data_IF_000650151715
#
_entry.id   IF_000650151715
#
_cell.length_a   1.000
_cell.length_b   1.000
_cell.length_c   1.000
_cell.angle_alpha   90.00
_cell.angle_beta   90.00
_cell.angle_gamma   90.00
#
_symmetry.space_group_name_H-M   'P 1'
#
loop_
_entity.id
_entity.type
_entity.pdbx_description
1 polymer ?
#
# COMPACT_ATOMS: atom_id res chain seq x y z
N UNK A 1 9.55 -16.66 -12.19
CA UNK A 1 8.21 -16.28 -12.36
C UNK A 1 8.12 -14.99 -12.94
N UNK A 2 8.34 -14.41 -14.47
CA UNK A 2 8.16 -13.28 -14.88
C UNK A 2 6.76 -12.78 -14.37
N UNK A 3 6.54 -11.44 -14.08
CA UNK A 3 5.44 -10.64 -13.70
C UNK A 3 4.91 -10.31 -15.03
N UNK A 4 3.47 -10.49 -14.82
CA UNK A 4 3.10 -9.41 -16.74
C UNK A 4 3.17 -8.57 -16.40
N UNK A 5 4.22 -7.98 -17.34
CA UNK A 5 4.43 -5.79 -17.51
C UNK A 5 3.00 -5.20 -17.91
N UNK A 6 1.77 -5.77 -18.22
CA UNK A 6 0.80 -5.25 -18.31
C UNK A 6 -0.07 -5.42 -17.45
N UNK A 7 -0.16 -5.64 -15.75
CA UNK A 7 -1.09 -6.04 -14.87
C UNK A 7 -1.69 -4.33 -14.40
N UNK A 8 -2.69 -3.96 -14.39
CA UNK A 8 -2.96 -3.00 -14.21
C UNK A 8 -3.48 -2.59 -12.57
N UNK A 9 -2.98 -2.10 -11.57
CA UNK A 9 -3.52 -2.15 -9.94
C UNK A 9 -4.06 -1.24 -9.75
N UNK A 10 -4.23 -0.19 -10.52
CA UNK A 10 -4.95 0.88 -9.95
C UNK A 10 -5.40 1.94 -11.28
N UNK A 11 -7.18 1.99 -11.09
CA UNK A 11 -7.52 2.82 -11.98
C UNK A 11 -8.46 3.72 -11.49
N UNK A 12 -8.75 5.14 -12.07
CA UNK A 12 -8.73 6.28 -11.70
C UNK A 12 -10.13 6.56 -12.76
N UNK A 13 -11.35 6.60 -12.73
CA UNK A 13 -12.47 6.61 -13.80
C UNK A 13 -13.27 7.87 -13.70
N UNK A 14 -12.85 9.17 -14.50
CA UNK A 14 -13.72 10.56 -14.32
C UNK A 14 -13.72 11.10 -13.06
N UNK A 15 -12.44 11.19 -12.34
CA UNK A 15 -12.04 11.66 -10.95
C UNK A 15 -12.29 12.86 -10.88
N UNK A 16 -12.90 13.76 -10.41
CA UNK A 16 -13.08 15.15 -10.00
C UNK A 16 -12.84 15.63 -8.80
N UNK A 17 -12.83 16.74 -7.96
CA UNK A 17 -13.02 16.82 -6.54
C UNK A 17 -12.79 18.57 -6.84
N UNK A 18 -14.00 19.19 -5.71
CA UNK A 18 -13.86 20.68 -6.01
C UNK A 18 -13.27 21.05 -4.50
N UNK A 19 -13.15 22.47 -4.46
CA UNK A 19 -12.93 23.07 -3.15
C UNK A 19 -13.96 24.13 -3.45
N UNK A 20 -14.92 24.73 -2.53
CA UNK A 20 -15.70 25.34 -2.58
C UNK A 20 -16.03 25.83 -3.96
N UNK A 21 -16.95 24.93 -4.83
CA UNK A 21 -17.36 24.79 -5.82
C UNK A 21 -16.15 25.39 -7.00
N UNK A 22 -14.61 25.33 -6.97
CA UNK A 22 -13.85 25.13 -7.58
C UNK A 22 -13.28 24.36 -7.96
N UNK A 23 -12.94 23.33 -9.06
CA UNK A 23 -12.32 22.83 -9.56
C UNK A 23 -11.19 22.84 -9.35
N UNK A 24 -10.25 21.73 -8.17
CA UNK A 24 -9.30 21.29 -8.43
C UNK A 24 -8.49 19.89 -9.21
N UNK A 25 -9.45 19.21 -9.39
CA UNK A 25 -9.04 18.21 -10.10
C UNK A 25 -10.52 17.80 -11.22
N UNK A 26 -10.41 17.88 -12.60
CA UNK A 26 -11.49 17.71 -13.48
C UNK A 26 -11.77 16.06 -14.50
N UNK A 27 -12.39 15.55 -14.40
CA UNK A 27 -12.67 14.66 -15.40
C UNK A 27 -11.02 13.43 -15.37
N UNK A 28 -10.15 13.60 -14.61
CA UNK A 28 -9.01 12.44 -14.56
C UNK A 28 -9.50 11.25 -14.67
N UNK A 29 -9.08 10.18 -16.04
CA UNK A 29 -9.43 9.04 -16.40
C UNK A 29 -7.58 8.59 -16.65
N UNK A 30 -7.22 7.81 -15.57
CA UNK A 30 -5.72 7.36 -15.79
C UNK A 30 -5.51 5.87 -15.08
N UNK A 31 -5.25 4.75 -16.00
CA UNK A 31 -4.69 3.64 -15.15
C UNK A 31 -3.37 3.52 -15.29
N UNK A 32 -2.87 2.48 -13.84
CA UNK A 32 -1.16 2.20 -13.34
C UNK A 32 -1.01 1.43 -13.63
N UNK A 33 -0.21 0.46 -14.15
CA UNK A 33 0.45 -0.63 -14.40
C UNK A 33 1.48 -1.41 -13.32
N UNK A 34 1.58 -2.46 -12.89
CA UNK A 34 2.38 -3.15 -12.16
C UNK A 34 4.12 -2.55 -12.40
N UNK A 35 4.80 -2.07 -11.25
CA UNK A 35 6.06 -1.82 -11.68
C UNK A 35 5.99 -0.46 -11.85
N UNK A 36 5.61 0.38 -12.65
CA UNK A 36 5.47 1.57 -13.16
C UNK A 36 5.95 3.12 -12.14
N UNK A 37 6.75 3.43 -12.59
CA UNK A 37 7.05 4.92 -11.14
C UNK A 37 6.52 6.35 -12.58
N UNK A 38 5.70 6.67 -11.63
CA UNK A 38 4.83 8.15 -12.47
C UNK A 38 5.14 8.76 -11.23
N UNK A 39 5.67 10.11 -12.38
CA UNK A 39 5.66 11.08 -11.85
C UNK A 39 4.62 12.13 -11.90
N UNK A 40 4.52 12.96 -11.16
CA UNK A 40 3.15 13.90 -10.88
C UNK A 40 3.68 15.46 -11.03
N UNK A 41 3.34 16.45 -12.56
CA UNK A 41 4.59 17.46 -12.06
C UNK A 41 2.88 18.36 -12.45
N UNK A 42 3.07 20.00 -12.08
CA UNK A 42 2.73 20.76 -12.43
C UNK A 42 3.07 22.16 -11.08
N UNK A 43 2.74 23.16 -11.52
CA UNK A 43 2.64 24.17 -10.46
C UNK A 43 2.10 23.94 -8.75
N UNK A 44 2.09 24.64 -7.90
CA UNK A 44 1.77 24.47 -7.01
C UNK A 44 0.40 25.11 -6.67
N UNK A 45 -0.41 24.38 -5.91
CA UNK A 45 -2.02 24.37 -6.11
C UNK A 45 -2.67 24.03 -7.54
N UNK A 46 -1.86 23.33 -8.43
CA UNK A 46 -2.40 22.38 -9.36
C UNK A 46 -3.03 21.33 -8.55
N UNK A 47 -3.28 20.93 -7.39
CA UNK A 47 -4.17 19.74 -7.46
C UNK A 47 -3.25 18.34 -7.17
N UNK A 48 -2.23 18.39 -7.16
CA UNK A 48 -1.04 17.20 -7.30
C UNK A 48 -1.59 16.54 -5.96
N UNK A 49 -1.33 17.17 -4.53
CA UNK A 49 -1.71 16.62 -3.28
C UNK A 49 -2.81 16.12 -2.67
N UNK A 50 -3.93 16.69 -3.96
CA UNK A 50 -5.07 16.13 -3.47
C UNK A 50 -5.30 14.84 -4.67
N UNK A 51 -4.70 14.66 -5.61
CA UNK A 51 -4.58 13.49 -6.36
C UNK A 51 -4.13 12.26 -5.97
N UNK A 52 -2.91 12.46 -4.67
CA UNK A 52 -2.10 11.81 -4.61
C UNK A 52 -2.98 11.20 -3.40
N UNK A 53 -3.74 12.00 -2.34
CA UNK A 53 -4.33 11.86 -1.28
C UNK A 53 -5.58 10.91 -2.00
N UNK A 54 -6.30 11.33 -2.88
CA UNK A 54 -7.52 10.37 -3.37
C UNK A 54 -7.25 9.12 -3.69
N UNK A 55 -5.85 9.11 -4.46
CA UNK A 55 -5.24 7.85 -4.91
C UNK A 55 -4.76 6.90 -3.32
N UNK A 56 -4.78 7.52 -2.39
CA UNK A 56 -4.23 7.06 -1.32
C UNK A 56 -5.00 6.25 -0.49
N UNK A 57 -6.42 7.10 -0.88
CA UNK A 57 -7.45 6.62 -0.08
C UNK A 57 -8.23 7.45 1.34
N UNK A 58 -6.61 8.49 1.48
CA UNK A 58 -7.06 9.49 2.33
C UNK A 58 -8.04 10.37 2.15
N UNK A 59 -8.44 11.20 0.73
CA UNK A 59 -9.83 11.93 0.50
C UNK A 59 -10.75 10.82 -0.16
N UNK A 60 -11.67 10.34 0.73
CA UNK A 60 -12.58 9.89 -0.16
C UNK A 60 -13.86 10.98 -0.69
N UNK A 61 -13.92 12.36 -0.75
CA UNK A 61 -14.53 13.25 -0.94
C UNK A 61 -14.28 13.55 -2.71
N UNK A 62 -14.64 12.79 -3.83
CA UNK A 62 -14.32 13.25 -4.92
C UNK A 62 -15.65 12.21 -5.98
N UNK A 63 -15.63 13.30 -7.02
CA UNK A 63 -16.58 12.35 -8.35
C UNK A 63 -15.78 11.64 -9.43
N UNK A 64 -16.75 10.56 -9.38
CA UNK A 64 -16.02 9.21 -9.84
C UNK A 64 -15.57 8.33 -9.73
N UNK A 65 -14.34 7.56 -10.05
CA UNK A 65 -14.16 5.93 -9.13
C UNK A 65 -12.61 5.85 -9.02
N UNK A 66 -12.59 5.17 -8.31
CA UNK A 66 -10.80 4.86 -7.46
C UNK A 66 -11.11 3.59 -7.36
N UNK A 67 -10.57 2.50 -8.35
CA UNK A 67 -10.63 1.16 -8.58
C UNK A 67 -9.18 0.56 -8.45
N UNK A 68 -9.21 -0.28 -7.01
CA UNK A 68 -7.50 -1.05 -6.59
C UNK A 68 -7.81 -2.34 -7.26
N UNK A 69 -6.82 -2.73 -7.56
CA UNK A 69 -7.03 -4.46 -7.94
C UNK A 69 -6.42 -4.66 -6.53
N UNK A 70 -7.59 -6.51 -6.64
CA UNK A 70 -7.04 -7.09 -5.13
C UNK A 70 -5.89 -7.84 -4.96
N UNK A 71 -5.61 -7.53 -3.50
CA UNK A 71 -4.17 -8.14 -3.12
C UNK A 71 -3.36 -7.15 -3.00
N UNK A 72 -3.62 -6.35 -3.40
CA UNK A 72 -2.59 -4.61 -3.20
C UNK A 72 -3.50 -4.06 -2.49
N UNK A 73 -1.69 -3.45 -1.21
CA UNK A 73 -1.90 -2.67 -0.44
C UNK A 73 -1.35 -0.88 -0.69
N UNK A 74 -1.99 0.07 -0.16
CA UNK A 74 -1.32 1.40 -0.31
C UNK A 74 -0.87 2.20 0.67
N UNK A 75 0.37 2.32 0.33
CA UNK A 75 1.10 3.60 1.71
C UNK A 75 1.10 4.45 0.99
N UNK A 76 1.14 5.42 1.96
CA UNK A 76 1.50 7.06 1.74
C UNK A 76 2.16 7.75 2.13
N UNK A 77 2.96 8.31 1.79
CA UNK A 77 4.12 9.12 2.83
C UNK A 77 3.92 10.58 2.15
N UNK A 78 3.49 11.51 3.64
CA UNK A 78 3.25 12.76 3.92
C UNK A 78 4.40 13.77 3.05
N UNK A 79 4.15 14.50 2.53
CA UNK A 79 5.69 15.70 2.47
C UNK A 79 6.20 16.47 3.86
N UNK A 80 5.63 16.16 4.90
CA UNK A 80 5.68 16.26 6.43
C UNK A 80 4.91 15.76 7.54
N UNK A 81 5.65 14.29 7.38
CA UNK A 81 5.18 13.32 8.64
C UNK A 81 5.26 13.36 9.80
N UNK A 82 4.17 13.49 9.87
CA UNK A 82 3.93 13.88 11.71
C UNK A 82 4.67 12.78 12.44
N UNK A 83 5.46 12.80 12.89
CA UNK A 83 6.33 11.99 13.88
C UNK A 83 5.78 12.44 15.38
N UNK A 84 5.82 11.44 15.98
CA UNK A 84 5.95 11.18 17.65
C UNK A 84 7.44 11.98 18.84
N UNK A 85 7.10 12.88 18.63
CA UNK A 85 8.44 13.48 19.20
C UNK A 85 8.95 12.70 20.60
N UNK A 86 8.14 11.94 21.44
CA UNK A 86 8.25 11.03 22.48
C UNK A 86 8.90 9.87 22.25
N UNK A 87 8.83 9.24 21.05
CA UNK A 87 9.56 8.10 20.56
C UNK A 87 10.72 8.02 19.78
N UNK A 88 11.50 7.13 20.10
CA UNK A 88 13.03 7.22 19.71
C UNK A 88 12.72 6.85 18.00
N UNK A 89 13.84 7.56 17.33
CA UNK A 89 13.67 7.11 15.83
C UNK A 89 13.77 5.43 15.83
N UNK A 90 14.29 4.81 16.20
CA UNK A 90 14.49 3.36 16.32
C UNK A 90 12.82 2.65 16.60
N UNK A 91 12.02 3.22 17.39
CA UNK A 91 10.94 2.54 18.23
C UNK A 91 9.75 3.48 17.24
N UNK A 92 9.64 4.25 16.05
CA UNK A 92 9.05 4.60 15.35
C UNK A 92 9.32 3.91 14.17
N UNK A 93 10.68 2.77 13.75
CA UNK A 93 11.11 2.29 12.59
C UNK A 93 10.06 0.77 12.84
N UNK A 94 10.37 0.43 14.29
CA UNK A 94 10.39 -0.52 14.55
C UNK A 94 8.36 -0.68 14.61
N UNK A 95 7.71 0.04 14.85
CA UNK A 95 6.46 0.18 14.68
C UNK A 95 5.58 -0.07 13.34
N UNK A 96 6.83 0.97 12.59
CA UNK A 96 6.15 0.63 11.05
C UNK A 96 6.63 -0.31 10.08
N UNK A 97 7.42 -1.41 10.65
CA UNK A 97 7.64 -2.53 10.40
C UNK A 97 7.20 -3.84 10.85
N UNK A 98 6.35 -3.18 12.43
CA UNK A 98 5.72 -4.93 13.12
C UNK A 98 5.24 -5.47 12.57
N UNK A 99 4.28 -5.28 11.41
CA UNK A 99 3.60 -6.56 10.49
C UNK A 99 4.67 -7.46 10.11
N UNK A 100 5.95 -7.02 9.72
CA UNK A 100 7.12 -7.68 9.44
C UNK A 100 7.26 -8.35 10.39
N UNK A 101 8.10 -8.01 11.52
CA UNK A 101 8.67 -8.35 12.21
C UNK A 101 7.51 -9.58 13.10
N UNK A 102 6.69 -9.10 13.29
CA UNK A 102 5.64 -10.78 14.07
C UNK A 102 5.54 -11.38 12.78
N UNK A 103 5.42 -11.40 10.99
CA UNK A 103 5.29 -12.14 10.51
C UNK A 103 6.85 -13.02 10.62
N UNK A 104 8.08 -12.79 10.81
CA UNK A 104 9.66 -13.08 11.32
C UNK A 104 9.03 -14.27 12.41
N UNK A 105 8.66 -13.77 13.16
CA UNK A 105 8.57 -14.04 14.54
C UNK A 105 7.71 -15.81 14.11
N UNK A 106 6.60 -15.35 13.69
CA UNK A 106 5.63 -16.43 13.48
C UNK A 106 6.33 -17.80 12.74
N UNK A 107 6.80 -17.08 11.72
CA UNK A 107 8.07 -18.07 10.71
C UNK A 107 9.16 -19.00 11.39
N UNK A 108 9.69 -18.44 12.37
CA UNK A 108 10.66 -19.02 13.05
C UNK A 108 9.75 -19.56 13.94
N UNK A 109 8.81 -19.34 14.93
CA UNK A 109 7.95 -20.08 15.63
C UNK A 109 7.80 -21.65 14.97
N UNK A 110 7.05 -21.33 13.84
CA UNK A 110 6.17 -22.29 12.75
C UNK A 110 7.76 -23.15 12.40
N UNK A 111 9.01 -22.72 11.98
CA UNK A 111 10.11 -23.81 12.19
C UNK A 111 10.61 -24.26 12.95
N UNK A 112 10.18 -23.93 14.62
CA UNK A 112 10.99 -24.53 15.39
C UNK A 112 10.51 -25.41 15.61
N UNK A 113 9.10 -25.32 15.62
CA UNK A 113 7.67 -26.16 15.25
C UNK A 113 7.81 -27.84 14.59
N UNK A 114 8.25 -27.58 13.58
CA UNK A 114 8.82 -28.56 12.80
C UNK A 114 9.73 -29.25 13.23
N UNK A 115 10.78 -28.73 14.23
CA UNK A 115 11.18 -29.47 14.71
C UNK A 115 11.10 -30.50 16.13
N UNK A 116 10.14 -30.51 16.15
CA UNK A 116 9.45 -31.18 17.24
C UNK A 116 8.37 -32.53 16.50
N UNK A 117 8.55 -33.31 17.26
CA UNK A 117 7.35 -34.48 16.71
C UNK A 117 6.01 -34.44 16.63
N UNK A 118 5.59 -34.67 15.01
CA UNK A 118 4.04 -34.05 14.73
C UNK A 118 3.28 -35.01 14.21
N UNK A 119 2.23 -34.53 14.28
CA UNK A 119 1.31 -35.88 13.40
C UNK A 119 1.06 -35.10 12.01
N UNK A 120 0.96 -35.74 10.95
CA UNK A 120 0.97 -35.91 9.81
C UNK A 120 -0.27 -34.09 9.07
N UNK A 121 -1.34 -34.84 9.89
CA UNK A 121 -2.16 -33.42 10.12
C UNK A 121 -2.02 -32.19 10.93
N UNK A 122 -1.28 -31.93 11.28
CA UNK A 122 -0.56 -31.18 12.65
C UNK A 122 0.55 -30.16 11.15
N UNK A 123 1.26 -31.59 10.78
CA UNK A 123 2.37 -30.53 9.62
C UNK A 123 1.71 -29.70 8.31
N UNK A 124 0.65 -30.45 7.49
CA UNK A 124 -0.17 -30.08 6.60
C UNK A 124 -0.65 -29.09 7.19
N UNK A 125 -1.34 -28.34 7.79
CA UNK A 125 -1.64 -26.95 8.36
C UNK A 125 -0.44 -25.94 9.01
N UNK A 126 0.37 -26.39 9.62
CA UNK A 126 1.85 -25.43 9.39
C UNK A 126 2.08 -25.13 7.80
N UNK A 127 2.26 -25.68 7.14
CA UNK A 127 2.45 -25.36 5.62
C UNK A 127 1.86 -24.44 5.19
N UNK A 128 -0.13 -25.60 5.10
CA UNK A 128 -0.67 -24.00 4.71
C UNK A 128 -0.53 -22.65 5.19
N UNK A 129 -0.24 -22.96 6.89
CA UNK A 129 -0.49 -21.41 7.31
C UNK A 129 1.06 -20.60 6.78
N UNK A 130 1.92 -21.06 6.27
CA UNK A 130 2.98 -20.57 6.00
C UNK A 130 2.84 -19.85 4.43
N UNK A 131 2.39 -20.97 3.73
CA UNK A 131 2.26 -20.37 2.38
C UNK A 131 1.07 -18.73 2.14
N UNK A 132 0.44 -18.91 2.89
CA UNK A 132 -0.75 -17.89 3.39
C UNK A 132 0.24 -16.66 3.62
N UNK A 133 1.44 -17.20 4.18
CA UNK A 133 1.12 -15.62 4.53
C UNK A 133 2.76 -14.76 3.31
N UNK A 134 3.03 -15.73 2.66
CA UNK A 134 4.49 -15.37 1.65
C UNK A 134 3.44 -14.70 0.29
N UNK A 135 2.22 -14.59 0.14
CA UNK A 135 1.14 -14.48 -0.80
C UNK A 135 0.90 -12.52 -1.20
N UNK A 136 1.00 -11.80 0.00
CA UNK A 136 0.96 -10.09 -0.01
C UNK A 136 2.17 -9.39 -0.60
N UNK A 137 1.93 -8.57 -1.24
CA UNK A 137 2.96 -7.72 -1.80
C UNK A 137 2.33 -6.18 -1.52
N UNK A 138 3.19 -5.21 -0.84
CA UNK A 138 2.47 -3.90 -0.78
C UNK A 138 2.86 -3.01 -1.80
N UNK A 139 1.79 -1.97 -2.30
CA UNK A 139 2.00 -0.81 -3.08
C UNK A 139 2.22 -0.06 -2.29
N UNK A 140 3.50 1.23 -2.54
CA UNK A 140 3.72 1.81 -1.64
C UNK A 140 3.69 3.41 -2.63
N UNK A 141 3.01 4.50 -2.30
CA UNK A 141 2.69 5.61 -2.75
C UNK A 141 3.61 6.89 -1.93
N UNK A 142 4.42 7.65 -2.70
CA UNK A 142 4.85 8.22 -1.87
C UNK A 142 4.68 9.83 -2.81
N UNK A 143 4.45 10.65 -1.88
CA UNK A 143 4.19 12.38 -2.38
C UNK A 143 5.87 13.10 -1.85
N UNK A 144 6.69 13.29 -3.02
CA UNK A 144 7.47 14.09 -2.95
C UNK A 144 7.19 16.02 -3.40
N UNK A 145 7.76 16.62 -2.90
CA UNK A 145 7.69 17.84 -2.62
C UNK A 145 8.00 18.57 -4.21
#
# INVERSE_FOLDING_TARGET
MSQPANKIICSMIRVSKFYDKKPVIQDISLSYFYGAKIGVLGLNGAGKSSLLRIMAGVDREFNGQLIFSPGYTVGFLEQEPLLDDTKTVRAIIEEAVQETVDLLNEYNRINERFAEPMSDEEMDRLIARQERRLAGEPLLIAAAS
#
